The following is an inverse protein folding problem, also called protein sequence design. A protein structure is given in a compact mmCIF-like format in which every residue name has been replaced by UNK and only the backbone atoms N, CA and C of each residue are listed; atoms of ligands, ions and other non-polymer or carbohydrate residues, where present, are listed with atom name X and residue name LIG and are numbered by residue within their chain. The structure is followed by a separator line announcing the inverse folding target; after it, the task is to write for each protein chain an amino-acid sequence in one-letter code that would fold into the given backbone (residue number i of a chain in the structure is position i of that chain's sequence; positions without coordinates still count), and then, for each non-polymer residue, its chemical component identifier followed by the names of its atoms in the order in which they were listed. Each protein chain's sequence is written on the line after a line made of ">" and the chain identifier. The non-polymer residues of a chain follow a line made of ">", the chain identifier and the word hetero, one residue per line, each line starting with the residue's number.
data_IF_127661085231
#
_entry.id   IF_127661085231
#
_cell.length_a   1.000
_cell.length_b   1.000
_cell.length_c   1.000
_cell.angle_alpha   90.00
_cell.angle_beta   90.00
_cell.angle_gamma   90.00
#
_symmetry.space_group_name_H-M   'P 1'
#
loop_
_entity.id
_entity.type
_entity.pdbx_description
1 polymer ?
#
# COMPACT_ATOMS: atom_id res chain seq x y z
N UNK A 1 -33.25 -3.75 -61.16
CA UNK A 1 -32.38 -3.25 -59.41
C UNK A 1 -32.96 -3.77 -58.70
N UNK A 2 -33.37 -5.41 -58.78
CA UNK A 2 -32.61 -5.87 -58.28
C UNK A 2 -31.74 -5.98 -56.54
N UNK A 3 -32.22 -6.94 -55.11
CA UNK A 3 -33.14 -8.00 -55.58
C UNK A 3 -33.19 -7.71 -53.81
N UNK A 4 -34.45 -8.28 -53.46
CA UNK A 4 -34.93 -7.94 -52.14
C UNK A 4 -35.54 -10.02 -51.78
N UNK A 5 -34.82 -10.15 -51.08
CA UNK A 5 -34.89 -11.85 -49.97
C UNK A 5 -35.21 -11.70 -48.71
N UNK A 6 -36.38 -12.44 -48.58
CA UNK A 6 -36.50 -12.48 -46.69
C UNK A 6 -36.63 -13.75 -46.42
N UNK A 7 -36.47 -14.76 -45.38
CA UNK A 7 -37.12 -15.52 -44.76
C UNK A 7 -36.06 -16.69 -44.78
N UNK A 8 -35.89 -17.24 -43.00
CA UNK A 8 -35.12 -18.82 -43.08
C UNK A 8 -35.53 -19.11 -41.99
N UNK A 9 -36.36 -19.20 -40.88
CA UNK A 9 -35.99 -19.49 -39.68
C UNK A 9 -36.49 -21.21 -40.09
N UNK A 10 -35.58 -22.43 -39.32
CA UNK A 10 -35.86 -23.40 -39.62
C UNK A 10 -34.32 -24.37 -38.76
N UNK A 11 -34.97 -25.14 -37.77
CA UNK A 11 -35.52 -26.09 -37.54
C UNK A 11 -34.55 -26.95 -36.18
N UNK A 12 -35.31 -27.61 -35.57
CA UNK A 12 -34.90 -28.31 -34.52
C UNK A 12 -34.35 -29.36 -35.31
N UNK A 13 -32.92 -29.71 -35.39
CA UNK A 13 -32.03 -30.94 -35.72
C UNK A 13 -31.94 -32.12 -34.89
N UNK A 14 -32.74 -33.19 -35.30
CA UNK A 14 -32.57 -34.47 -34.36
C UNK A 14 -31.62 -34.61 -34.49
N UNK A 15 -31.47 -35.09 -33.11
CA UNK A 15 -30.28 -36.67 -32.53
C UNK A 15 -30.67 -38.22 -33.19
N UNK A 16 -30.12 -38.09 -34.79
CA UNK A 16 -29.89 -39.11 -35.34
C UNK A 16 -28.81 -39.72 -35.31
N UNK A 17 -28.92 -40.77 -34.07
CA UNK A 17 -27.91 -41.66 -34.58
C UNK A 17 -28.14 -42.94 -35.21
N UNK A 18 -27.01 -43.18 -35.90
CA UNK A 18 -27.14 -44.32 -37.24
C UNK A 18 -26.34 -45.05 -36.10
N UNK A 19 -26.65 -46.56 -35.57
CA UNK A 19 -26.12 -48.26 -35.65
C UNK A 19 -25.04 -47.75 -35.03
N UNK A 20 -24.95 -48.47 -33.87
CA UNK A 20 -23.64 -49.63 -33.39
C UNK A 20 -22.89 -50.44 -34.81
N UNK A 21 -21.82 -50.28 -34.45
CA UNK A 21 -20.86 -51.00 -34.82
C UNK A 21 -19.26 -51.13 -34.50
N UNK A 22 -19.03 -51.60 -33.07
CA UNK A 22 -17.74 -52.24 -32.89
C UNK A 22 -16.39 -51.70 -32.79
N UNK A 23 -15.69 -51.66 -31.99
CA UNK A 23 -14.28 -51.58 -32.01
C UNK A 23 -14.04 -49.92 -31.24
N UNK A 24 -13.16 -49.92 -29.90
CA UNK A 24 -12.03 -49.54 -29.59
C UNK A 24 -12.04 -47.86 -29.23
N UNK A 25 -12.20 -47.39 -28.06
CA UNK A 25 -11.24 -45.67 -27.31
C UNK A 25 -12.50 -45.02 -26.95
N UNK A 26 -12.38 -44.99 -26.03
CA UNK A 26 -13.19 -44.16 -24.89
C UNK A 26 -13.69 -42.04 -25.80
N UNK A 27 -14.23 -41.92 -26.38
CA UNK A 27 -14.38 -40.42 -27.10
C UNK A 27 -13.66 -39.32 -25.58
N UNK A 28 -12.58 -38.88 -26.23
CA UNK A 28 -12.23 -38.19 -25.33
C UNK A 28 -12.88 -36.97 -25.52
N UNK A 29 -13.67 -36.35 -24.91
CA UNK A 29 -14.25 -34.48 -24.94
C UNK A 29 -12.91 -33.65 -24.41
N UNK A 30 -12.85 -33.02 -26.03
CA UNK A 30 -11.94 -31.99 -25.56
C UNK A 30 -12.37 -30.89 -25.19
N UNK A 31 -12.20 -30.68 -24.05
CA UNK A 31 -12.44 -29.11 -22.93
C UNK A 31 -11.21 -28.55 -23.89
N UNK A 32 -12.30 -27.50 -25.04
CA UNK A 32 -11.83 -26.50 -25.14
C UNK A 32 -11.27 -25.73 -23.94
N UNK A 33 -9.96 -25.46 -23.76
CA UNK A 33 -9.62 -24.25 -22.50
C UNK A 33 -9.76 -23.03 -23.06
N UNK A 34 -10.55 -22.20 -22.06
CA UNK A 34 -10.68 -20.84 -22.52
C UNK A 34 -9.72 -20.17 -23.39
N UNK A 35 -9.56 -19.33 -23.95
CA UNK A 35 -8.14 -19.01 -24.35
C UNK A 35 -7.01 -18.29 -23.48
N UNK A 36 -6.61 -18.36 -23.54
CA UNK A 36 -5.55 -17.70 -22.54
C UNK A 36 -5.41 -16.20 -23.05
N UNK A 37 -6.04 -15.78 -22.24
CA UNK A 37 -6.44 -14.08 -22.01
C UNK A 37 -4.74 -13.58 -21.84
N UNK A 38 -3.86 -13.46 -22.94
CA UNK A 38 -2.58 -12.43 -23.22
C UNK A 38 -2.58 -11.54 -22.56
N UNK A 39 -2.58 -11.56 -21.34
CA UNK A 39 -2.66 -9.83 -20.47
C UNK A 39 -1.16 -9.60 -20.78
N UNK A 40 -1.31 -8.58 -21.10
CA UNK A 40 -0.52 -7.46 -21.77
C UNK A 40 0.30 -6.82 -20.23
N UNK A 41 1.06 -7.14 -19.91
CA UNK A 41 2.48 -6.62 -18.79
C UNK A 41 2.33 -5.34 -19.07
N UNK A 42 1.27 -4.23 -18.94
CA UNK A 42 1.21 -2.49 -18.98
C UNK A 42 2.58 -2.35 -17.71
N UNK A 43 3.32 -1.56 -17.70
CA UNK A 43 4.00 -0.81 -16.49
C UNK A 43 2.62 -0.38 -15.42
N UNK A 44 2.41 -1.31 -14.96
CA UNK A 44 1.68 -0.78 -13.57
C UNK A 44 2.18 -0.10 -12.66
N UNK A 45 1.72 1.18 -12.90
CA UNK A 45 2.92 2.36 -11.78
C UNK A 45 1.65 1.58 -9.91
N UNK A 46 0.42 1.69 -10.46
CA UNK A 46 -0.66 1.77 -9.36
C UNK A 46 -2.08 0.73 -9.51
N UNK A 47 -1.72 -0.40 -8.73
CA UNK A 47 -2.99 -1.31 -8.92
C UNK A 47 -3.78 -0.88 -8.54
N UNK A 48 -5.29 -0.60 -8.76
CA UNK A 48 -6.42 -0.44 -8.04
C UNK A 48 -7.07 -1.94 -8.29
N UNK A 49 -7.74 -2.50 -6.58
CA UNK A 49 -8.64 -3.75 -6.40
C UNK A 49 -9.87 -3.66 -6.89
N UNK A 50 -10.96 -4.37 -7.16
CA UNK A 50 -11.96 -3.97 -7.86
C UNK A 50 -12.78 -3.66 -6.52
N UNK A 51 -12.96 -3.62 -5.35
CA UNK A 51 -13.32 -3.22 -4.36
C UNK A 51 -13.23 -1.62 -4.22
N UNK A 52 -12.01 -1.03 -4.18
CA UNK A 52 -11.84 0.24 -4.09
C UNK A 52 -12.14 1.11 -5.63
N UNK A 53 -11.77 0.35 -7.09
CA UNK A 53 -12.36 0.46 -8.28
C UNK A 53 -14.14 1.24 -8.05
N UNK A 54 -14.75 0.26 -7.41
CA UNK A 54 -16.12 0.36 -7.24
C UNK A 54 -16.74 1.28 -6.68
N UNK A 55 -15.60 1.74 -5.27
CA UNK A 55 -16.31 2.99 -4.92
C UNK A 55 -15.31 4.19 -5.63
N UNK A 56 -14.58 4.10 -6.02
CA UNK A 56 -13.57 5.63 -6.78
C UNK A 56 -14.84 6.03 -7.48
N UNK A 57 -15.27 4.90 -8.53
CA UNK A 57 -16.38 5.15 -9.62
C UNK A 57 -17.43 5.46 -9.30
N UNK A 58 -17.94 4.89 -7.95
CA UNK A 58 -19.78 5.50 -7.79
C UNK A 58 -19.20 7.25 -7.36
N UNK A 59 -18.12 6.94 -6.30
CA UNK A 59 -17.72 8.84 -5.78
C UNK A 59 -17.67 9.29 -6.82
N UNK A 60 -17.29 9.32 -7.82
CA UNK A 60 -16.80 9.98 -9.48
C UNK A 60 -18.59 10.32 -9.71
N UNK A 61 -18.76 9.50 -10.08
CA UNK A 61 -20.64 9.35 -10.84
C UNK A 61 -21.12 10.58 -9.97
N UNK A 62 -21.06 10.94 -8.68
CA UNK A 62 -21.39 12.00 -8.15
C UNK A 62 -21.08 13.23 -7.95
N UNK A 63 -19.76 13.77 -8.94
CA UNK A 63 -19.05 14.54 -9.41
C UNK A 63 -19.79 15.19 -10.90
N UNK A 64 -19.41 16.42 -10.86
CA UNK A 64 -20.07 17.31 -12.35
C UNK A 64 -19.03 16.34 -13.31
N UNK A 65 -19.99 15.64 -14.06
CA UNK A 65 -18.46 15.87 -15.55
C UNK A 65 -17.83 14.36 -15.06
N UNK A 66 -18.66 13.36 -14.82
CA UNK A 66 -17.73 11.89 -14.44
C UNK A 66 -16.78 11.43 -15.25
N UNK A 67 -17.36 11.53 -16.69
CA UNK A 67 -16.42 11.19 -17.41
C UNK A 67 -15.13 11.84 -18.33
N UNK A 68 -14.73 13.10 -17.90
CA UNK A 68 -14.18 13.61 -17.86
C UNK A 68 -13.02 13.50 -16.57
N UNK A 69 -13.41 13.09 -16.00
CA UNK A 69 -12.29 12.75 -14.42
C UNK A 69 -11.50 12.02 -14.47
N UNK A 70 -10.45 12.16 -13.94
CA UNK A 70 -9.95 10.79 -13.54
C UNK A 70 -9.13 10.90 -11.94
N UNK A 71 -8.99 9.90 -11.19
CA UNK A 71 -8.29 10.20 -10.05
C UNK A 71 -6.61 10.16 -9.90
N UNK A 72 -7.15 11.40 -9.42
CA UNK A 72 -5.48 11.76 -9.53
C UNK A 72 -5.07 11.47 -8.07
N UNK A 73 -3.40 10.81 -8.07
CA UNK A 73 -2.93 10.30 -6.89
C UNK A 73 -1.35 11.25 -6.75
N UNK A 74 -1.75 12.04 -6.14
CA UNK A 74 -0.08 12.66 -5.66
C UNK A 74 0.86 12.31 -4.27
N UNK A 75 1.50 11.58 -4.26
CA UNK A 75 2.53 11.89 -2.81
C UNK A 75 2.84 13.78 -2.13
N UNK A 76 2.08 13.95 -1.46
CA UNK A 76 2.26 15.09 -0.79
C UNK A 76 3.82 15.63 0.06
N UNK A 77 4.05 14.41 0.82
CA UNK A 77 5.22 14.58 1.55
C UNK A 77 5.23 12.75 1.92
N UNK A 78 6.79 13.15 2.95
CA UNK A 78 6.94 11.78 3.79
C UNK A 78 6.73 12.16 5.64
N UNK A 79 5.38 11.39 6.25
CA UNK A 79 5.94 11.15 7.93
C UNK A 79 6.43 9.78 7.93
N UNK A 80 7.67 9.62 8.42
CA UNK A 80 8.86 8.41 8.73
C UNK A 80 8.84 7.67 7.70
N UNK A 81 8.19 6.52 8.30
CA UNK A 81 8.42 5.50 6.74
C UNK A 81 7.31 5.27 6.12
N UNK A 82 6.09 5.93 5.74
CA UNK A 82 4.67 6.07 5.23
C UNK A 82 4.93 7.30 4.71
N UNK A 83 4.18 7.48 3.14
CA UNK A 83 3.95 8.43 2.36
C UNK A 83 2.65 9.13 2.67
N UNK A 84 2.39 10.76 2.58
CA UNK A 84 1.51 11.21 2.57
C UNK A 84 0.73 11.38 1.38
N UNK A 85 -0.36 11.12 1.64
CA UNK A 85 -1.21 10.83 -0.27
C UNK A 85 -2.12 11.80 -0.06
N UNK A 86 -2.27 12.69 -1.56
CA UNK A 86 -3.49 13.28 -1.97
C UNK A 86 -4.51 12.57 -2.87
N UNK A 87 -5.56 12.30 -2.94
CA UNK A 87 -6.62 11.89 -3.87
C UNK A 87 -7.62 12.46 -4.21
N UNK A 88 -7.82 13.15 -5.18
CA UNK A 88 -8.54 14.07 -5.92
C UNK A 88 -8.76 13.28 -7.36
N UNK A 89 -10.30 13.97 -7.78
CA UNK A 89 -10.16 13.99 -8.91
C UNK A 89 -10.27 15.21 -9.74
N UNK A 90 -9.42 15.09 -11.09
CA UNK A 90 -8.78 15.82 -11.78
C UNK A 90 -9.01 15.71 -13.32
N UNK A 91 -9.80 16.97 -14.02
CA UNK A 91 -10.01 17.03 -15.46
C UNK A 91 -8.65 16.18 -16.10
N UNK A 92 -9.13 15.08 -16.78
CA UNK A 92 -8.08 14.69 -17.79
C UNK A 92 -7.11 15.34 -19.02
N UNK A 93 -7.95 16.59 -18.94
CA UNK A 93 -6.98 17.47 -19.95
C UNK A 93 -6.17 18.33 -18.81
N UNK A 94 -6.27 18.36 -17.72
CA UNK A 94 -5.71 19.11 -16.88
C UNK A 94 -4.34 18.69 -16.81
N UNK A 95 -4.13 16.99 -16.63
CA UNK A 95 -3.21 16.44 -16.43
C UNK A 95 -1.69 17.16 -17.12
N UNK A 96 -0.77 16.84 -16.11
CA UNK A 96 0.56 18.19 -16.79
C UNK A 96 1.50 17.34 -17.78
N UNK A 97 2.35 18.14 -18.26
CA UNK A 97 3.02 17.58 -19.50
C UNK A 97 4.10 16.93 -18.68
N UNK A 98 4.16 14.98 -18.62
CA UNK A 98 5.05 14.34 -17.48
C UNK A 98 4.21 13.02 -17.05
N UNK A 99 2.89 13.54 -16.19
CA UNK A 99 2.21 13.01 -15.40
C UNK A 99 1.89 11.76 -16.23
N UNK A 100 1.49 10.09 -15.89
CA UNK A 100 1.43 9.25 -15.77
C UNK A 100 -0.29 8.84 -15.81
N UNK A 101 -0.57 8.97 -16.80
CA UNK A 101 -1.91 8.44 -16.68
C UNK A 101 -2.62 7.33 -17.30
N UNK A 102 -2.79 6.28 -16.42
CA UNK A 102 -2.92 4.84 -16.49
C UNK A 102 -4.75 4.85 -16.30
N UNK A 103 -4.94 4.02 -18.01
CA UNK A 103 -6.84 3.41 -17.14
C UNK A 103 -6.59 1.81 -17.19
N UNK A 104 -7.43 2.30 -16.20
CA UNK A 104 -7.64 0.82 -15.48
C UNK A 104 -8.98 0.21 -15.49
N UNK A 105 -9.67 -0.41 -15.87
CA UNK A 105 -11.00 -0.68 -16.24
C UNK A 105 -12.53 0.46 -16.15
N UNK A 106 -11.84 0.96 -17.33
CA UNK A 106 -12.41 2.37 -17.12
C UNK A 106 -12.77 3.80 -16.29
N UNK A 107 -11.61 3.83 -15.27
CA UNK A 107 -10.72 4.42 -14.31
C UNK A 107 -10.01 5.08 -14.68
N UNK A 108 -9.72 6.12 -15.48
CA UNK A 108 -8.41 6.34 -15.92
C UNK A 108 -7.86 7.63 -14.32
N UNK A 109 -6.75 6.65 -14.00
CA UNK A 109 -5.48 7.13 -12.72
C UNK A 109 -4.42 7.82 -13.22
N UNK A 110 -4.20 9.26 -12.84
CA UNK A 110 -3.43 10.51 -13.35
C UNK A 110 -2.31 10.65 -12.02
N UNK A 111 -1.01 9.98 -12.14
CA UNK A 111 0.24 10.15 -11.21
C UNK A 111 1.19 10.85 -11.29
N UNK A 112 1.09 11.97 -10.92
CA UNK A 112 2.33 13.40 -11.38
C UNK A 112 3.38 12.35 -11.48
N UNK A 113 4.18 13.05 -12.09
CA UNK A 113 5.71 12.50 -12.65
C UNK A 113 6.87 12.11 -11.42
N UNK A 114 6.87 13.59 -10.36
CA UNK A 114 7.04 13.17 -9.17
C UNK A 114 6.92 12.29 -8.84
N UNK A 115 5.79 11.46 -8.40
CA UNK A 115 5.07 10.43 -7.46
C UNK A 115 4.84 9.19 -8.21
N UNK A 116 5.51 9.29 -9.67
CA UNK A 116 5.70 7.65 -10.22
C UNK A 116 6.40 7.12 -9.71
N UNK A 117 7.41 7.05 -9.24
CA UNK A 117 8.83 5.82 -8.79
C UNK A 117 8.17 5.66 -7.22
N UNK A 118 7.60 6.83 -6.47
CA UNK A 118 7.23 6.71 -5.22
C UNK A 118 6.06 5.59 -5.45
N UNK A 119 5.60 5.62 -6.27
CA UNK A 119 3.89 4.83 -6.57
C UNK A 119 4.36 3.53 -7.50
N UNK A 120 5.49 3.29 -7.87
CA UNK A 120 5.44 1.54 -8.82
C UNK A 120 5.30 0.89 -8.08
N UNK A 121 4.03 -0.02 -8.41
CA UNK A 121 3.76 -1.36 -7.52
C UNK A 121 3.05 -0.98 -6.48
N UNK A 122 2.11 0.02 -6.12
CA UNK A 122 1.74 0.53 -5.17
C UNK A 122 0.08 -0.28 -5.26
N UNK A 123 -0.84 -0.90 -4.52
CA UNK A 123 -2.08 -1.13 -4.54
C UNK A 123 -3.12 -0.40 -3.63
N UNK A 124 -3.96 0.44 -4.86
CA UNK A 124 -4.75 1.29 -3.84
C UNK A 124 -6.40 0.08 -3.46
N UNK A 125 -6.93 0.10 -2.16
CA UNK A 125 -7.43 -1.11 -2.21
C UNK A 125 -8.80 -0.45 -0.79
N UNK A 126 -9.39 -0.76 -0.61
CA UNK A 126 -10.42 -0.69 0.27
C UNK A 126 -9.82 -1.44 1.96
N UNK A 127 -9.95 -0.45 3.21
CA UNK A 127 -9.67 -1.02 4.77
C UNK A 127 -10.61 -2.13 4.39
N UNK A 128 -10.10 -3.47 5.29
CA UNK A 128 -10.82 -4.72 5.82
C UNK A 128 -12.19 -4.11 6.88
N UNK A 129 -12.11 -3.27 7.22
CA UNK A 129 -13.34 -2.89 8.28
C UNK A 129 -14.24 -1.93 7.25
N UNK A 130 -15.28 -2.29 6.99
CA UNK A 130 -15.87 -1.71 6.29
C UNK A 130 -17.04 -0.71 6.60
N UNK A 131 -16.53 -0.20 8.08
CA UNK A 131 -17.26 0.59 8.77
C UNK A 131 -15.92 1.61 9.01
N UNK A 132 -14.64 1.72 8.63
CA UNK A 132 -13.81 2.85 8.43
C UNK A 132 -13.73 2.75 6.68
N UNK A 133 -14.51 4.08 6.64
CA UNK A 133 -14.46 4.85 5.45
C UNK A 133 -13.07 5.07 4.69
N UNK A 134 -13.40 4.57 3.59
CA UNK A 134 -11.99 5.67 3.21
C UNK A 134 -11.24 4.34 2.01
N UNK A 135 -10.51 4.56 1.67
CA UNK A 135 -9.51 4.28 0.11
C UNK A 135 -8.13 4.01 0.99
N UNK A 136 -7.79 2.54 0.82
CA UNK A 136 -6.31 2.36 1.55
C UNK A 136 -5.30 2.17 0.49
N UNK A 137 -3.80 3.15 0.28
CA UNK A 137 -2.99 3.00 -0.25
C UNK A 137 -1.62 1.80 0.04
N UNK A 138 -1.53 0.28 -0.27
CA UNK A 138 -0.42 -0.25 0.14
C UNK A 138 0.87 0.44 -0.66
N UNK A 139 1.74 0.83 -0.11
CA UNK A 139 2.61 1.01 -1.01
C UNK A 139 4.22 0.35 -0.52
N UNK A 140 4.98 -0.48 -1.50
CA UNK A 140 5.86 -1.38 -1.30
C UNK A 140 7.42 -0.78 -1.45
N UNK A 141 7.19 0.76 -1.98
CA UNK A 141 7.99 1.43 -1.62
C UNK A 141 7.95 3.05 -0.17
N UNK A 142 8.50 2.25 0.52
CA UNK A 142 8.04 3.38 1.93
C UNK A 142 9.42 4.42 1.63
N UNK A 143 9.47 6.02 1.69
CA UNK A 143 10.46 6.77 2.04
C UNK A 143 11.27 6.04 2.77
N UNK A 144 12.10 6.47 2.52
CA UNK A 144 13.30 6.06 3.13
C UNK A 144 13.46 7.50 4.79
N UNK A 145 13.48 6.85 6.24
CA UNK A 145 13.05 7.88 7.09
C UNK A 145 14.02 8.62 7.10
N UNK A 146 14.76 9.04 6.84
CA UNK A 146 16.29 10.18 6.66
C UNK A 146 15.98 10.86 5.45
N UNK A 147 15.32 10.82 4.65
CA UNK A 147 15.40 11.39 3.15
C UNK A 147 14.72 12.71 3.61
N UNK A 148 15.75 13.76 3.75
CA UNK A 148 15.76 14.89 4.22
C UNK A 148 16.50 15.53 5.53
N UNK A 149 16.93 14.51 6.33
CA UNK A 149 17.84 14.50 7.27
C UNK A 149 19.21 14.36 6.67
N UNK A 150 19.76 15.82 6.59
CA UNK A 150 21.66 15.48 6.24
C UNK A 150 22.27 15.19 7.85
N UNK A 151 22.11 13.71 8.29
CA UNK A 151 22.96 13.69 9.23
C UNK A 151 23.99 13.83 9.10
N UNK A 152 24.79 14.43 9.75
CA UNK A 152 26.53 14.49 9.47
C UNK A 152 26.73 13.54 10.67
N UNK A 153 26.61 12.24 9.93
CA UNK A 153 26.99 10.37 10.58
C UNK A 153 28.27 10.43 10.76
N UNK A 154 28.87 12.05 11.36
CA UNK A 154 30.43 11.77 11.65
C UNK A 154 30.24 10.97 13.11
N UNK A 155 30.98 9.99 13.22
CA UNK A 155 31.57 9.17 14.42
C UNK A 155 31.43 7.55 15.00
N UNK A 156 30.99 7.50 15.92
CA UNK A 156 31.01 6.02 16.77
C UNK A 156 29.17 6.02 16.08
N UNK A 157 28.66 4.66 16.02
CA UNK A 157 27.12 4.02 16.23
C UNK A 157 26.07 4.69 16.84
N UNK A 158 27.55 4.97 18.04
CA UNK A 158 26.32 5.41 19.38
C UNK A 158 26.22 7.10 18.77
N UNK A 159 26.74 7.86 18.00
CA UNK A 159 26.94 9.23 18.26
C UNK A 159 25.43 9.35 16.73
N UNK A 160 25.75 8.28 15.79
CA UNK A 160 24.59 8.24 14.99
C UNK A 160 23.32 7.98 15.37
N UNK A 161 23.36 6.99 16.14
CA UNK A 161 21.80 6.69 17.09
C UNK A 161 21.32 7.87 17.99
N UNK A 162 22.60 8.87 18.43
CA UNK A 162 21.87 9.85 19.60
C UNK A 162 21.48 11.09 18.67
N UNK A 163 21.61 11.10 17.50
CA UNK A 163 21.60 12.29 16.51
C UNK A 163 19.63 11.67 15.90
N UNK A 164 19.96 10.58 15.59
CA UNK A 164 18.76 10.13 14.80
C UNK A 164 17.67 10.04 16.15
N UNK A 165 17.90 9.80 17.55
CA UNK A 165 16.60 9.76 18.66
C UNK A 165 16.58 11.42 18.72
N UNK A 166 17.51 12.03 18.85
CA UNK A 166 17.02 13.75 18.57
C UNK A 166 16.23 13.85 17.93
N UNK A 167 16.40 13.94 16.42
CA UNK A 167 16.14 14.85 15.22
C UNK A 167 15.15 13.72 14.44
N UNK A 168 14.46 12.63 14.77
CA UNK A 168 13.87 11.95 13.93
C UNK A 168 13.00 11.24 14.96
N UNK A 169 13.27 10.16 16.17
CA UNK A 169 12.63 9.81 16.61
C UNK A 169 12.09 10.31 17.75
N UNK A 170 12.56 11.06 18.93
CA UNK A 170 12.04 12.25 20.02
C UNK A 170 11.08 13.19 19.83
N UNK A 171 11.22 13.77 18.35
CA UNK A 171 9.95 14.88 17.79
C UNK A 171 8.62 13.90 17.67
N UNK A 172 8.90 12.58 16.94
CA UNK A 172 7.35 11.70 17.13
C UNK A 172 6.42 11.06 18.55
N UNK A 173 8.33 10.81 19.72
CA UNK A 173 7.43 10.48 20.54
C UNK A 173 7.06 11.10 21.25
N UNK A 174 7.41 12.20 21.46
CA UNK A 174 6.95 13.65 22.10
C UNK A 174 5.26 13.76 22.45
N UNK A 175 4.96 13.84 20.68
CA UNK A 175 3.61 13.88 20.41
C UNK A 175 2.47 13.51 21.46
N UNK A 176 3.23 12.00 21.53
CA UNK A 176 2.70 11.01 22.64
C UNK A 176 2.78 10.85 24.12
N UNK A 177 4.21 12.14 24.33
CA UNK A 177 4.42 12.61 25.88
C UNK A 177 5.29 10.99 26.24
N UNK A 178 5.65 10.12 25.19
CA UNK A 178 7.30 9.74 25.13
C UNK A 178 8.48 10.11 24.96
N UNK A 179 9.27 9.73 25.21
CA UNK A 179 11.16 9.94 24.68
C UNK A 179 11.94 8.65 24.53
N UNK A 180 12.97 8.18 24.06
CA UNK A 180 13.85 7.63 24.17
C UNK A 180 15.13 8.07 24.24
N UNK A 181 15.76 7.25 25.01
CA UNK A 181 17.57 7.89 25.02
C UNK A 181 18.67 6.31 25.14
N UNK A 182 19.88 6.92 24.47
CA UNK A 182 20.74 5.98 24.12
C UNK A 182 21.47 5.51 25.51
N UNK A 183 21.49 4.61 26.46
CA UNK A 183 22.05 4.01 26.87
C UNK A 183 23.61 3.62 26.73
N UNK A 184 23.76 3.02 25.73
CA UNK A 184 24.92 2.51 25.12
C UNK A 184 25.40 1.27 23.94
N UNK A 185 26.11 1.33 23.29
CA UNK A 185 26.27 0.88 22.18
C UNK A 185 27.57 -0.44 22.69
N UNK A 186 27.19 -2.01 22.46
CA UNK A 186 28.30 -2.67 22.31
C UNK A 186 27.94 -3.68 21.25
N UNK A 187 29.61 -3.18 19.90
CA UNK A 187 29.31 -3.87 18.91
C UNK A 187 28.71 -3.26 18.24
N UNK A 188 27.49 -4.06 17.44
CA UNK A 188 26.20 -3.33 16.87
C UNK A 188 24.88 -3.50 17.86
N UNK A 189 24.97 -3.91 18.76
CA UNK A 189 23.50 -4.17 19.77
C UNK A 189 23.74 -2.61 20.54
N UNK A 190 22.68 -2.09 20.61
CA UNK A 190 22.37 -0.44 20.75
C UNK A 190 20.79 -1.05 22.18
N UNK A 191 21.38 -0.56 23.41
CA UNK A 191 20.20 -0.27 24.79
C UNK A 191 19.88 0.97 24.59
N UNK A 192 18.43 0.72 24.58
CA UNK A 192 17.72 2.01 24.52
C UNK A 192 16.97 2.12 25.94
N UNK A 193 17.17 3.72 26.55
CA UNK A 193 16.10 3.69 27.63
C UNK A 193 14.82 4.37 27.02
N UNK A 194 13.57 3.92 27.08
CA UNK A 194 12.36 4.45 26.68
C UNK A 194 12.00 5.03 27.93
N UNK A 195 10.90 5.98 27.96
CA UNK A 195 10.16 6.48 28.78
C UNK A 195 8.74 7.51 28.69
N UNK A 196 7.68 7.63 29.47
CA UNK A 196 6.58 8.37 28.97
C UNK A 196 5.56 7.97 28.92
N UNK A 197 4.48 9.14 28.72
CA UNK A 197 3.13 8.49 27.46
C UNK A 197 2.44 7.05 28.14
N UNK A 198 2.88 6.14 28.47
CA UNK A 198 2.19 5.18 27.96
C UNK A 198 2.75 3.72 28.95
N UNK A 199 2.60 4.44 30.44
CA UNK A 199 2.92 3.80 31.52
C UNK A 199 1.88 2.57 31.83
N UNK A 200 0.95 2.31 30.46
CA UNK A 200 0.03 1.32 30.91
C UNK A 200 -0.63 0.84 29.95
N UNK A 201 -0.46 0.38 28.84
CA UNK A 201 -1.32 -0.10 28.12
C UNK A 201 -0.04 -0.90 27.01
N UNK A 202 0.14 -2.37 27.68
CA UNK A 202 1.27 -4.03 27.17
C UNK A 202 0.80 -3.45 25.59
N UNK A 203 -0.09 -3.32 25.05
CA UNK A 203 -0.40 -3.46 23.11
C UNK A 203 0.20 -2.06 23.00
N UNK A 204 0.71 -0.73 23.57
CA UNK A 204 0.79 0.24 22.66
C UNK A 204 2.30 0.25 22.83
N UNK A 205 3.32 -0.63 24.12
CA UNK A 205 4.49 -0.54 23.94
C UNK A 205 4.98 -1.48 22.94
N UNK A 206 4.25 -2.19 22.79
CA UNK A 206 5.00 -3.30 21.36
C UNK A 206 5.23 -2.88 20.25
N UNK A 207 4.15 -2.03 19.96
CA UNK A 207 4.21 -1.38 18.31
C UNK A 207 5.04 0.22 18.60
N UNK A 208 5.62 1.01 19.42
CA UNK A 208 5.96 1.98 19.66
C UNK A 208 7.79 1.26 19.83
N UNK A 209 7.87 0.13 20.15
CA UNK A 209 9.67 -0.55 20.05
C UNK A 209 9.52 -0.92 19.13
N UNK A 210 8.98 -1.86 18.22
CA UNK A 210 8.72 -1.64 16.67
C UNK A 210 8.74 -0.72 15.78
N UNK A 211 8.14 0.04 15.85
CA UNK A 211 8.42 1.57 15.22
C UNK A 211 10.24 2.29 14.84
N UNK A 212 10.29 1.92 16.30
CA UNK A 212 11.54 2.84 16.94
C UNK A 212 12.94 1.81 16.04
N UNK A 213 12.60 0.77 16.62
CA UNK A 213 13.28 -0.28 15.66
C UNK A 213 13.49 -0.04 14.10
N UNK A 214 12.41 0.05 13.21
CA UNK A 214 12.52 -0.03 12.02
C UNK A 214 12.81 1.13 11.76
N UNK A 215 12.76 2.17 12.05
CA UNK A 215 13.67 3.81 12.10
C UNK A 215 15.13 3.44 12.25
N UNK A 216 15.52 3.10 13.66
CA UNK A 216 16.93 3.02 13.87
C UNK A 216 17.64 2.15 12.36
N UNK A 217 17.17 0.91 11.95
CA UNK A 217 17.40 -0.19 11.24
C UNK A 217 17.47 0.57 9.99
N UNK A 218 16.52 1.17 9.42
CA UNK A 218 16.64 1.89 8.07
C UNK A 218 17.93 2.96 7.66
N UNK A 219 17.87 4.04 9.37
CA UNK A 219 18.75 4.99 9.13
C UNK A 219 20.80 4.08 9.19
N UNK A 220 20.85 3.03 9.96
CA UNK A 220 22.36 2.67 10.38
C UNK A 220 22.18 1.25 10.31
N UNK A 221 21.66 0.52 8.89
CA UNK A 221 21.82 -0.98 8.97
C UNK A 221 23.02 -1.34 10.12
N UNK A 222 24.04 -1.11 10.42
CA UNK A 222 25.21 -1.30 10.59
C UNK A 222 24.53 -2.44 11.99
N UNK A 223 23.34 -1.77 12.86
CA UNK A 223 22.87 -1.81 13.88
C UNK A 223 22.30 -3.39 13.89
N UNK A 224 22.47 -4.34 14.48
CA UNK A 224 22.03 -6.06 14.45
C UNK A 224 20.76 -6.22 15.46
N UNK A 225 20.90 -5.68 16.72
CA UNK A 225 19.92 -6.10 17.99
C UNK A 225 19.70 -4.49 18.13
N UNK A 226 18.58 -4.58 18.99
CA UNK A 226 17.75 -3.38 20.07
C UNK A 226 17.02 -3.88 21.42
N UNK A 227 18.07 -3.30 22.24
CA UNK A 227 17.60 -3.97 23.24
C UNK A 227 17.21 -2.88 24.08
N UNK A 228 15.85 -3.18 24.89
CA UNK A 228 15.45 -1.77 25.74
C UNK A 228 15.84 -2.30 26.97
N UNK A 229 16.55 -1.28 27.43
CA UNK A 229 17.02 -1.59 29.17
C UNK A 229 16.20 -0.84 30.40
N UNK A 230 14.69 -0.47 29.75
CA UNK A 230 13.63 -0.11 30.84
C UNK A 230 13.07 -1.24 31.42
N UNK A 231 12.90 -0.74 32.84
CA UNK A 231 12.45 -1.94 33.56
C UNK A 231 10.99 -1.72 33.56
N UNK A 232 10.64 -2.44 32.46
CA UNK A 232 9.12 -2.61 32.20
C UNK A 232 8.10 -2.91 33.27
N UNK A 233 8.25 -4.04 34.71
CA UNK A 233 8.03 -4.14 35.59
C UNK A 233 7.83 -3.73 36.74
N UNK A 234 8.92 -2.77 36.73
CA UNK A 234 9.21 -1.72 38.51
C UNK A 234 8.51 -0.52 38.00
N UNK A 235 6.99 -0.57 38.09
CA UNK A 235 6.18 0.58 38.22
C UNK A 235 4.37 0.34 38.15
N UNK A 236 3.82 -0.46 39.24
CA UNK A 236 2.77 0.00 39.95
C UNK A 236 1.57 0.49 39.47
N UNK A 237 0.59 -0.23 39.09
CA UNK A 237 -0.88 0.38 38.50
C UNK A 237 -1.83 1.15 40.04
N UNK A 238 -1.29 2.81 39.79
CA UNK A 238 -1.93 3.57 40.89
C UNK A 238 -3.41 3.21 41.35
N UNK A 239 -4.03 2.55 39.95
CA UNK A 239 -5.52 2.37 40.36
C UNK A 239 -6.27 1.20 41.58
N UNK A 240 -5.49 1.92 42.99
CA UNK A 240 -7.05 1.67 43.95
C UNK A 240 -6.13 2.19 44.85
N UNK A 241 -6.30 3.49 45.48
CA UNK A 241 -6.28 3.91 47.15
C UNK A 241 -7.47 4.20 47.03
N UNK A 242 -8.09 4.04 48.44
CA UNK A 242 -9.65 4.37 48.73
C UNK A 242 -10.83 5.79 48.99
#
# INVERSE_FOLDING_TARGET
>A
MDDVVSLGASVMGAIVCPSVERWGTPCRVRHMAPDTDTTVATDTIVTVTDQARAKVLEIRGNEPEPESLGLRIEVVGASGVEYAYDLAFEALTEAAEGDSVVTTDGLPVIVPADSVDKLRGATLDLPANANQGGLVIRNPNRPDPLAGVELDLHGDIADKVRQLLDQAVNPMLAAHGGFASLVGVEDTKVFLSMGGGCQGCAVSAMTLREGIETQIRAAIPEVTEIIDVTDHDAGENPYYSE
#
